data_IF_969532787515
#
_entry.id   IF_969532787515
#
_cell.length_a   1.000
_cell.length_b   1.000
_cell.length_c   1.000
_cell.angle_alpha   90.00
_cell.angle_beta   90.00
_cell.angle_gamma   90.00
#
_symmetry.space_group_name_H-M   'P 1'
#
loop_
_entity.id
_entity.type
_entity.pdbx_description
1 polymer ?
#
# COMPACT_ATOMS: atom_id res chain seq x y z
N UNK A 1 81.08 -48.10 48.94
CA UNK A 1 80.00 -48.22 47.95
C UNK A 1 78.89 -46.85 47.84
N UNK A 2 78.54 -46.14 46.82
CA UNK A 2 77.26 -45.35 46.73
C UNK A 2 76.86 -44.31 47.60
N UNK A 3 76.37 -42.96 47.42
CA UNK A 3 76.11 -42.05 46.23
C UNK A 3 76.69 -40.91 46.96
N UNK A 4 77.26 -40.03 46.14
CA UNK A 4 76.51 -38.33 46.24
C UNK A 4 75.62 -37.62 45.92
N UNK A 5 74.65 -36.80 46.77
CA UNK A 5 73.48 -35.79 46.42
C UNK A 5 73.40 -34.90 45.85
N UNK A 6 73.17 -34.36 44.66
CA UNK A 6 73.73 -33.58 43.42
C UNK A 6 71.51 -32.69 44.05
N UNK A 7 71.38 -31.35 43.90
CA UNK A 7 70.78 -30.51 44.62
C UNK A 7 70.82 -29.78 43.08
N UNK A 8 69.02 -30.09 42.37
CA UNK A 8 68.78 -29.37 41.51
C UNK A 8 67.77 -28.25 41.59
N UNK A 9 68.36 -26.85 41.23
CA UNK A 9 67.67 -25.25 40.98
C UNK A 9 66.56 -25.72 40.27
N UNK A 10 65.20 -25.31 40.64
CA UNK A 10 64.30 -24.79 39.72
C UNK A 10 64.04 -23.36 38.58
N UNK A 11 64.01 -23.09 37.85
CA UNK A 11 63.48 -22.33 36.98
C UNK A 11 62.30 -21.78 37.26
N UNK A 12 61.33 -20.46 37.41
CA UNK A 12 60.00 -20.49 37.30
C UNK A 12 59.81 -20.08 35.77
N UNK A 13 59.25 -20.56 35.20
CA UNK A 13 58.36 -19.77 33.86
C UNK A 13 57.00 -18.65 34.00
N UNK A 14 57.22 -17.43 33.38
CA UNK A 14 56.32 -16.72 33.33
C UNK A 14 54.85 -16.81 33.33
N UNK A 15 54.04 -16.05 33.94
CA UNK A 15 52.71 -16.64 33.85
C UNK A 15 51.99 -15.34 33.18
N UNK A 16 50.85 -16.20 32.01
CA UNK A 16 50.13 -15.64 30.93
C UNK A 16 49.31 -14.80 32.10
N UNK A 17 49.02 -13.99 31.80
CA UNK A 17 47.54 -13.28 32.02
C UNK A 17 46.41 -13.69 31.27
N UNK A 18 45.42 -14.23 31.98
CA UNK A 18 44.49 -14.68 31.35
C UNK A 18 43.53 -13.43 30.75
N UNK A 19 43.09 -12.90 30.27
CA UNK A 19 42.09 -12.02 29.63
C UNK A 19 40.59 -12.50 30.56
N UNK A 20 40.17 -12.23 31.42
CA UNK A 20 38.85 -13.03 31.94
C UNK A 20 37.78 -12.01 31.38
N UNK A 21 37.68 -12.01 30.06
CA UNK A 21 36.59 -11.55 29.17
C UNK A 21 36.20 -12.47 28.12
N UNK A 22 35.82 -13.65 28.94
CA UNK A 22 34.89 -14.60 28.75
C UNK A 22 34.26 -14.82 27.64
N UNK A 23 34.24 -15.04 26.68
CA UNK A 23 33.38 -15.30 25.39
C UNK A 23 32.40 -16.01 25.53
N UNK A 24 31.90 -16.70 26.94
CA UNK A 24 30.53 -17.24 26.96
C UNK A 24 29.71 -16.50 27.72
N UNK A 25 30.44 -15.10 28.41
CA UNK A 25 29.31 -13.87 29.11
C UNK A 25 28.78 -13.30 27.64
N UNK A 26 29.48 -12.92 26.58
CA UNK A 26 28.85 -12.57 25.45
C UNK A 26 27.92 -13.00 24.70
N UNK A 27 28.05 -14.62 24.68
CA UNK A 27 27.35 -15.70 24.11
C UNK A 27 26.16 -15.76 24.88
N UNK A 28 26.34 -15.76 26.42
CA UNK A 28 24.82 -15.36 26.62
C UNK A 28 23.20 -14.17 27.00
N UNK A 29 24.58 -13.17 26.87
CA UNK A 29 24.03 -11.48 26.65
C UNK A 29 23.48 -12.01 25.06
N UNK A 30 24.32 -12.50 23.96
CA UNK A 30 23.99 -12.69 22.48
C UNK A 30 22.50 -13.53 22.38
N UNK A 31 22.31 -14.34 22.98
CA UNK A 31 21.26 -15.26 23.54
C UNK A 31 20.02 -14.76 24.40
N UNK A 32 20.52 -13.99 25.01
CA UNK A 32 19.29 -12.80 25.48
C UNK A 32 18.79 -12.00 24.63
N UNK A 33 19.72 -11.35 24.33
CA UNK A 33 19.04 -10.41 23.61
C UNK A 33 18.46 -11.44 21.93
N UNK A 34 18.45 -12.40 21.75
CA UNK A 34 18.12 -12.59 20.70
C UNK A 34 16.84 -13.51 21.42
N UNK A 35 16.60 -13.55 22.22
CA UNK A 35 15.20 -14.25 22.99
C UNK A 35 13.84 -12.97 22.89
N UNK A 36 14.33 -11.72 23.74
CA UNK A 36 14.10 -10.56 23.47
C UNK A 36 13.55 -9.94 22.54
N UNK A 37 14.42 -10.49 21.58
CA UNK A 37 14.47 -10.03 20.09
C UNK A 37 13.04 -10.76 19.11
N UNK A 38 13.44 -12.30 19.06
CA UNK A 38 12.04 -13.24 18.94
C UNK A 38 10.72 -12.79 19.87
N UNK A 39 10.99 -12.71 21.15
CA UNK A 39 9.78 -12.10 21.72
C UNK A 39 8.95 -10.78 21.64
N UNK A 40 9.82 -9.80 21.00
CA UNK A 40 9.40 -8.55 20.75
C UNK A 40 9.02 -8.56 19.45
N UNK A 41 9.26 -9.77 18.34
CA UNK A 41 8.87 -9.74 16.69
C UNK A 41 7.56 -10.63 17.68
N UNK A 42 7.52 -11.54 17.96
CA UNK A 42 6.53 -12.70 18.85
C UNK A 42 4.81 -11.37 18.79
N UNK A 43 5.24 -10.65 19.64
CA UNK A 43 4.35 -9.48 20.46
C UNK A 43 3.95 -8.70 19.39
N UNK A 44 5.02 -8.24 18.53
CA UNK A 44 4.53 -7.13 17.43
C UNK A 44 3.53 -7.55 16.18
N UNK A 45 3.40 -9.24 15.88
CA UNK A 45 3.05 -9.63 15.23
C UNK A 45 1.80 -10.78 15.78
N UNK A 46 1.53 -10.53 17.22
CA UNK A 46 0.32 -11.70 18.10
C UNK A 46 -0.80 -11.45 17.59
N UNK A 47 -1.57 -10.37 16.54
CA UNK A 47 -2.46 -10.73 16.43
C UNK A 47 -2.55 -11.64 15.27
N UNK A 48 -1.64 -11.20 14.41
CA UNK A 48 -1.09 -12.44 13.12
C UNK A 48 -1.39 -13.54 13.66
N UNK A 49 -0.51 -14.17 14.73
CA UNK A 49 -0.29 -15.64 15.73
C UNK A 49 -1.51 -16.01 16.35
N UNK A 50 -2.76 -15.19 16.73
CA UNK A 50 -3.45 -15.59 17.36
C UNK A 50 -4.73 -15.97 16.19
N UNK A 51 -4.76 -14.93 15.18
CA UNK A 51 -5.48 -15.35 13.84
C UNK A 51 -4.98 -16.84 13.48
N UNK A 52 -3.80 -17.04 13.04
CA UNK A 52 -2.93 -18.53 12.80
C UNK A 52 -3.97 -19.69 13.60
N UNK A 53 -3.60 -18.98 14.88
CA UNK A 53 -4.21 -20.32 15.67
C UNK A 53 -5.69 -20.72 16.00
N UNK A 54 -6.39 -19.55 15.41
CA UNK A 54 -8.10 -19.54 15.64
C UNK A 54 -8.72 -20.28 14.03
N UNK A 55 -7.83 -21.11 13.49
CA UNK A 55 -8.40 -21.91 12.29
C UNK A 55 -9.29 -21.51 11.31
N UNK A 56 -8.57 -21.15 9.95
CA UNK A 56 -9.74 -21.08 8.82
C UNK A 56 -9.03 -22.05 7.57
N UNK A 57 -9.74 -23.21 7.21
CA UNK A 57 -8.94 -23.91 6.25
C UNK A 57 -10.08 -24.42 5.26
N UNK A 58 -9.37 -24.30 4.00
CA UNK A 58 -9.29 -24.99 3.12
C UNK A 58 -8.41 -23.96 2.29
N UNK A 59 -7.55 -24.21 1.37
CA UNK A 59 -6.78 -23.33 0.28
C UNK A 59 -6.52 -21.71 0.87
N UNK A 60 -5.66 -21.76 2.29
CA UNK A 60 -5.28 -20.29 2.30
C UNK A 60 -3.60 -20.49 2.40
N UNK A 61 -2.32 -20.14 1.33
CA UNK A 61 -1.36 -20.13 1.29
C UNK A 61 -0.74 -19.50 2.91
N UNK A 62 0.48 -19.94 3.33
CA UNK A 62 0.89 -19.21 4.41
C UNK A 62 1.08 -17.41 4.23
N UNK A 63 1.41 -17.33 2.88
CA UNK A 63 1.42 -15.68 2.91
C UNK A 63 0.37 -15.05 2.84
N UNK A 64 -0.68 -15.56 2.38
CA UNK A 64 -1.95 -15.10 2.32
C UNK A 64 -2.48 -14.69 3.93
N UNK A 65 -2.24 -15.37 5.05
CA UNK A 65 -2.42 -15.39 6.51
C UNK A 65 -1.72 -14.20 6.59
N UNK A 66 -0.25 -14.36 6.46
CA UNK A 66 0.60 -12.93 6.98
C UNK A 66 0.17 -11.73 5.93
N UNK A 67 -0.59 -11.54 5.18
CA UNK A 67 -1.27 -10.74 4.40
C UNK A 67 -2.71 -10.20 5.12
N UNK A 68 -3.04 -11.26 4.92
CA UNK A 68 -4.72 -10.92 6.59
C UNK A 68 -4.28 -10.34 7.68
N UNK A 69 -3.27 -11.03 8.03
CA UNK A 69 -2.96 -10.32 9.75
C UNK A 69 -2.29 -9.10 9.55
N UNK A 70 -1.12 -8.52 8.59
CA UNK A 70 -0.78 -6.95 8.39
C UNK A 70 -2.31 -6.19 7.81
N UNK A 71 -2.93 -7.01 6.91
CA UNK A 71 -4.03 -5.49 6.53
C UNK A 71 -4.79 -5.57 8.04
N UNK A 72 -5.15 -5.92 8.85
CA UNK A 72 -6.11 -5.82 9.68
C UNK A 72 -5.16 -5.32 10.81
N UNK A 73 -3.75 -5.16 10.76
CA UNK A 73 -3.23 -3.98 12.04
C UNK A 73 -2.81 -3.06 11.63
N UNK A 74 -2.82 -2.77 9.65
CA UNK A 74 -2.97 -1.43 9.46
C UNK A 74 -4.59 -0.67 9.87
N UNK A 75 -5.26 -1.50 9.20
CA UNK A 75 -6.38 -1.24 9.54
C UNK A 75 -6.81 -0.52 11.08
N UNK A 76 -6.43 -1.28 12.15
CA UNK A 76 -6.41 -0.58 13.50
C UNK A 76 -5.69 0.38 13.79
N UNK A 77 -4.04 0.43 12.82
CA UNK A 77 -3.45 1.79 13.03
C UNK A 77 -3.49 2.91 12.57
N UNK A 78 -4.45 2.99 11.62
CA UNK A 78 -5.18 4.04 11.32
C UNK A 78 -6.93 4.21 11.17
N UNK A 79 -6.99 3.38 12.45
CA UNK A 79 -8.54 3.93 12.98
C UNK A 79 -8.92 5.26 12.81
N UNK A 80 -10.00 5.79 12.82
CA UNK A 80 -10.90 6.69 12.64
C UNK A 80 -10.43 7.67 11.00
N UNK A 81 -9.68 6.42 10.54
CA UNK A 81 -9.33 7.35 9.12
C UNK A 81 -10.70 6.59 8.14
N UNK A 82 -10.44 6.69 6.99
CA UNK A 82 -11.68 6.50 6.27
C UNK A 82 -11.45 4.97 5.24
N UNK A 83 -11.88 4.11 4.85
CA UNK A 83 -11.61 2.75 4.20
C UNK A 83 -12.13 2.79 3.12
N UNK A 84 -11.91 2.60 1.98
CA UNK A 84 -12.38 2.71 0.70
C UNK A 84 -11.49 1.29 -0.04
N UNK A 85 -12.14 1.09 -1.51
CA UNK A 85 -11.77 0.16 -2.55
C UNK A 85 -11.67 0.74 -3.47
N UNK A 86 -10.70 0.23 -4.27
CA UNK A 86 -10.60 0.50 -5.63
C UNK A 86 -10.68 -0.56 -6.41
N UNK A 87 -11.67 -0.73 -7.91
CA UNK A 87 -12.40 -1.95 -9.02
C UNK A 87 -12.22 -1.35 -10.14
N UNK A 88 -12.36 -2.06 -11.06
CA UNK A 88 -12.35 -2.60 -12.10
C UNK A 88 -12.88 -3.23 -12.92
N UNK A 89 -12.96 -3.70 -14.46
CA UNK A 89 -13.64 -4.98 -15.36
C UNK A 89 -13.21 -6.14 -14.53
N UNK A 90 -11.66 -5.87 -13.95
CA UNK A 90 -11.21 -7.40 -12.98
C UNK A 90 -11.85 -7.96 -11.83
N UNK A 91 -12.56 -7.13 -11.19
CA UNK A 91 -13.39 -7.33 -10.04
C UNK A 91 -14.73 -8.02 -10.47
N UNK A 92 -15.01 -8.08 -11.73
CA UNK A 92 -16.04 -8.96 -12.28
C UNK A 92 -17.59 -8.07 -11.76
N UNK A 93 -18.89 -9.02 -12.02
CA UNK A 93 -20.13 -8.48 -11.84
C UNK A 93 -20.27 -8.27 -9.64
N UNK A 94 -20.07 -6.93 -9.71
CA UNK A 94 -19.92 -6.47 -8.16
C UNK A 94 -21.43 -6.48 -7.55
N UNK A 95 -22.08 -7.04 -6.70
CA UNK A 95 -22.99 -7.26 -6.00
C UNK A 95 -23.17 -5.89 -5.17
N UNK A 96 -23.36 -4.71 -5.26
CA UNK A 96 -22.83 -3.70 -4.30
C UNK A 96 -24.05 -3.35 -3.44
N UNK A 97 -24.86 -3.98 -3.12
CA UNK A 97 -25.76 -4.30 -1.43
C UNK A 97 -24.91 -4.83 -0.46
N UNK A 98 -24.34 -5.88 -0.73
CA UNK A 98 -23.21 -6.54 0.13
C UNK A 98 -22.24 -5.58 0.23
N UNK A 99 -21.43 -4.52 -0.15
CA UNK A 99 -19.99 -3.72 0.05
C UNK A 99 -20.35 -2.52 0.73
N UNK A 100 -20.48 -3.40 2.14
CA UNK A 100 -20.83 -2.26 3.23
C UNK A 100 -19.10 -2.34 4.66
N UNK A 101 -18.72 -3.27 4.55
CA UNK A 101 -17.81 -3.59 5.84
C UNK A 101 -16.63 -4.13 5.34
N UNK A 102 -15.28 -3.67 5.49
CA UNK A 102 -14.03 -4.86 5.44
C UNK A 102 -14.14 -5.51 6.79
N UNK A 103 -14.17 -6.66 7.09
CA UNK A 103 -13.84 -7.73 8.41
C UNK A 103 -14.75 -7.58 9.01
N UNK A 104 -16.31 -7.36 8.71
CA UNK A 104 -16.95 -6.78 9.55
C UNK A 104 -17.29 -5.87 10.65
N UNK A 105 -16.01 -5.11 10.22
CA UNK A 105 -15.62 -3.71 11.64
C UNK A 105 -15.85 -2.51 10.76
N UNK A 106 -14.91 -2.44 9.72
CA UNK A 106 -14.05 -1.48 9.11
C UNK A 106 -15.50 -1.04 7.83
N UNK A 107 -16.08 0.38 8.00
CA UNK A 107 -17.29 1.11 6.89
C UNK A 107 -16.29 1.05 6.00
N UNK A 108 -16.73 0.28 4.88
CA UNK A 108 -16.48 1.43 2.96
C UNK A 108 -16.98 2.68 2.72
N UNK A 109 -16.54 3.18 2.88
CA UNK A 109 -17.21 4.50 2.59
C UNK A 109 -17.12 5.31 1.13
N UNK A 110 -16.52 4.81 0.42
CA UNK A 110 -15.90 5.16 -0.89
C UNK A 110 -15.05 4.21 -1.75
N UNK A 111 -15.40 4.50 -3.28
CA UNK A 111 -14.78 3.82 -4.14
C UNK A 111 -13.93 4.52 -5.15
N UNK A 112 -13.01 4.06 -6.06
CA UNK A 112 -12.13 4.96 -7.03
C UNK A 112 -12.50 3.61 -8.38
N UNK A 113 -13.20 4.22 -9.50
CA UNK A 113 -13.32 3.03 -10.34
C UNK A 113 -12.67 3.50 -11.89
N UNK A 114 -12.13 2.34 -12.29
CA UNK A 114 -11.23 2.32 -13.42
C UNK A 114 -12.47 2.78 -14.71
N UNK A 115 -12.34 4.09 -15.08
CA UNK A 115 -13.15 4.49 -16.22
C UNK A 115 -12.30 3.71 -17.84
N UNK A 116 -11.27 4.05 -18.15
CA UNK A 116 -10.46 4.10 -19.01
C UNK A 116 -9.00 3.79 -19.09
N UNK A 117 -8.72 3.46 -19.73
CA UNK A 117 -7.00 2.68 -20.07
C UNK A 117 -6.70 3.27 -20.96
N UNK A 118 -5.42 4.02 -21.25
CA UNK A 118 -4.80 4.26 -22.70
C UNK A 118 -6.45 5.25 -23.60
N UNK A 119 -5.79 5.74 -24.57
CA UNK A 119 -6.25 6.62 -26.06
C UNK A 119 -7.95 5.65 -26.13
N UNK A 120 -7.72 4.69 -26.16
CA UNK A 120 -8.68 3.82 -26.88
C UNK A 120 -9.94 2.66 -25.89
N UNK A 121 -9.47 2.59 -24.89
CA UNK A 121 -9.95 1.55 -24.52
C UNK A 121 -11.54 2.33 -23.18
N UNK A 122 -12.05 1.92 -23.16
CA UNK A 122 -13.18 2.02 -21.84
C UNK A 122 -13.18 0.67 -20.89
N UNK A 123 -13.26 0.78 -19.73
CA UNK A 123 -13.02 -0.28 -18.77
C UNK A 123 -14.83 -0.49 -18.97
N UNK A 124 -14.94 -2.10 -19.16
CA UNK A 124 -15.95 -2.48 -19.90
C UNK A 124 -16.90 -2.71 -18.50
N UNK A 125 -16.26 -2.77 -17.30
CA UNK A 125 -18.02 -2.55 -15.75
C UNK A 125 -17.69 -1.04 -15.05
N UNK A 126 -17.25 -0.01 -16.21
CA UNK A 126 -17.05 1.25 -15.53
C UNK A 126 -18.99 2.08 -15.42
N UNK A 127 -19.68 1.86 -16.65
CA UNK A 127 -20.88 2.16 -16.08
C UNK A 127 -21.79 1.69 -15.02
N UNK A 128 -21.74 0.19 -15.02
CA UNK A 128 -22.15 -0.36 -13.95
C UNK A 128 -22.04 -0.03 -12.43
N UNK A 129 -20.47 -0.05 -12.57
CA UNK A 129 -19.71 0.24 -11.19
C UNK A 129 -19.72 1.53 -10.72
N UNK A 130 -20.28 2.29 -11.59
CA UNK A 130 -19.90 3.87 -10.99
C UNK A 130 -22.12 3.97 -10.62
N UNK A 131 -22.81 3.15 -11.49
CA UNK A 131 -23.91 3.77 -11.14
C UNK A 131 -24.07 2.67 -9.62
N UNK A 132 -23.55 1.65 -9.44
CA UNK A 132 -24.14 0.52 -8.41
C UNK A 132 -23.56 1.49 -6.92
N UNK A 133 -22.33 1.84 -6.98
CA UNK A 133 -21.39 2.38 -5.94
C UNK A 133 -22.62 3.91 -5.55
N UNK A 134 -23.25 4.29 -6.51
CA UNK A 134 -23.67 5.73 -6.23
C UNK A 134 -25.13 5.08 -5.47
N UNK A 135 -25.96 3.86 -5.72
CA UNK A 135 -26.90 3.65 -5.71
C UNK A 135 -26.96 2.82 -3.55
N UNK A 136 -25.93 2.56 -4.10
CA UNK A 136 -24.95 1.91 -2.52
C UNK A 136 -24.40 3.09 -1.43
N UNK A 137 -25.10 4.32 -1.79
CA UNK A 137 -24.17 5.50 -1.36
C UNK A 137 -23.12 5.76 -0.93
N UNK A 138 -21.77 5.58 -1.61
CA UNK A 138 -20.80 5.28 -1.84
C UNK A 138 -19.95 6.45 -2.24
N UNK A 139 -19.19 7.17 -1.89
CA UNK A 139 -18.52 8.40 -2.52
C UNK A 139 -17.33 7.41 -3.46
N UNK A 140 -17.73 8.19 -4.70
CA UNK A 140 -16.98 7.50 -5.86
C UNK A 140 -16.21 8.37 -6.66
N UNK A 141 -14.62 8.06 -7.57
CA UNK A 141 -14.22 8.76 -7.65
C UNK A 141 -13.73 7.71 -9.10
N UNK A 142 -13.22 8.47 -10.19
CA UNK A 142 -12.83 7.61 -11.87
C UNK A 142 -11.40 8.09 -12.10
N UNK A 143 -10.97 6.88 -12.18
CA UNK A 143 -9.27 6.96 -12.70
C UNK A 143 -9.31 6.87 -14.27
N UNK A 144 -8.23 6.90 -14.67
CA UNK A 144 -8.07 6.77 -15.86
C UNK A 144 -6.26 5.86 -15.65
N UNK A 145 -6.63 4.75 -16.34
CA UNK A 145 -4.81 4.34 -16.58
C UNK A 145 -3.89 4.48 -18.14
N UNK A 146 -2.90 5.49 -17.40
CA UNK A 146 -1.89 6.10 -18.28
C UNK A 146 -1.32 5.29 -18.83
N UNK A 147 -1.13 5.21 -20.26
CA UNK A 147 0.05 4.27 -21.35
C UNK A 147 1.00 5.70 -21.22
N UNK A 148 2.08 4.93 -21.27
CA UNK A 148 3.48 6.14 -21.11
C UNK A 148 3.24 6.18 -23.01
N UNK A 149 3.51 5.66 -24.03
CA UNK A 149 3.66 5.99 -25.10
C UNK A 149 2.77 6.23 -26.34
N UNK A 150 1.37 6.97 -25.65
CA UNK A 150 0.11 7.08 -26.13
C UNK A 150 0.21 8.43 -26.24
N UNK A 151 -0.73 8.78 -26.94
CA UNK A 151 -1.24 10.44 -26.99
C UNK A 151 -2.06 11.09 -25.62
N UNK A 152 -0.87 11.89 -24.62
CA UNK A 152 -1.79 12.47 -23.25
C UNK A 152 -2.85 13.22 -23.46
N UNK A 153 -2.89 13.92 -24.93
CA UNK A 153 -4.76 14.95 -24.64
C UNK A 153 -5.39 13.58 -25.76
N UNK A 154 -5.18 12.71 -26.20
CA UNK A 154 -6.18 11.91 -26.53
C UNK A 154 -6.82 10.86 -25.36
N UNK A 155 -5.68 10.63 -24.79
CA UNK A 155 -6.14 10.11 -23.62
C UNK A 155 -6.81 10.48 -22.06
N UNK A 156 -6.30 12.27 -22.29
CA UNK A 156 -7.53 12.95 -21.40
C UNK A 156 -9.09 13.22 -22.03
N UNK A 157 -8.68 13.29 -23.25
CA UNK A 157 -10.34 13.65 -23.90
C UNK A 157 -10.94 12.09 -24.15
N UNK A 158 -10.56 11.01 -23.70
CA UNK A 158 -11.31 9.50 -23.54
C UNK A 158 -12.08 9.65 -22.56
N UNK A 159 -10.96 10.36 -21.29
CA UNK A 159 -11.81 10.41 -19.93
C UNK A 159 -12.45 10.95 -20.05
N UNK A 160 -12.40 12.33 -20.56
CA UNK A 160 -13.17 13.46 -20.61
C UNK A 160 -15.04 12.89 -21.15
N UNK A 161 -14.79 12.01 -22.18
CA UNK A 161 -15.87 11.68 -22.53
C UNK A 161 -16.55 10.75 -22.01
N UNK A 162 -15.64 9.71 -21.21
CA UNK A 162 -16.63 8.84 -20.31
C UNK A 162 -17.01 8.85 -19.03
N UNK A 163 -16.42 9.72 -18.27
CA UNK A 163 -16.48 10.09 -16.97
C UNK A 163 -17.64 11.67 -17.16
N UNK A 164 -18.48 11.10 -16.54
CA UNK A 164 -19.16 12.56 -16.01
C UNK A 164 -19.60 12.57 -14.55
N UNK A 165 -18.64 13.79 -13.85
CA UNK A 165 -18.44 14.09 -12.33
C UNK A 165 -20.37 14.63 -11.73
N UNK A 166 -20.48 14.00 -11.18
CA UNK A 166 -21.47 15.10 -9.92
C UNK A 166 -21.22 15.70 -8.82
N UNK A 167 -21.71 16.43 -8.55
CA UNK A 167 -21.38 17.23 -6.82
C UNK A 167 -21.90 15.71 -5.56
N UNK A 168 -20.53 15.31 -5.23
CA UNK A 168 -20.51 14.30 -3.90
C UNK A 168 -19.47 13.31 -4.85
N UNK A 169 -19.16 13.27 -6.10
CA UNK A 169 -17.98 12.95 -6.47
C UNK A 169 -16.42 13.00 -6.23
N UNK A 170 -15.53 12.59 -6.34
CA UNK A 170 -14.36 12.56 -5.87
C UNK A 170 -13.86 13.23 -7.30
N UNK A 171 -12.48 13.72 -7.09
CA UNK A 171 -11.77 14.47 -8.16
C UNK A 171 -11.35 13.11 -8.80
N UNK A 172 -10.93 13.54 -10.31
CA UNK A 172 -10.43 12.90 -11.52
C UNK A 172 -8.90 12.02 -10.80
N UNK A 173 -8.61 10.84 -11.09
CA UNK A 173 -7.12 10.20 -10.73
C UNK A 173 -6.58 10.32 -12.14
N UNK A 174 -5.24 9.84 -11.91
CA UNK A 174 -4.53 9.96 -13.14
C UNK A 174 -3.84 8.41 -12.40
N UNK A 175 -3.62 7.36 -13.17
CA UNK A 175 -3.16 6.13 -12.75
C UNK A 175 -2.03 6.14 -13.54
N UNK A 176 -0.42 6.16 -12.93
CA UNK A 176 0.73 5.90 -13.59
C UNK A 176 1.47 4.88 -12.91
N UNK A 177 1.36 4.03 -13.32
CA UNK A 177 2.78 3.06 -13.23
C UNK A 177 3.60 2.61 -13.42
N UNK A 178 3.79 2.84 -15.02
CA UNK A 178 4.76 2.04 -15.92
C UNK A 178 5.77 3.22 -16.14
N UNK A 179 6.86 3.34 -16.64
CA UNK A 179 8.23 3.46 -16.96
C UNK A 179 8.06 3.76 -18.71
N UNK A 180 8.05 5.08 -19.10
CA UNK A 180 7.48 4.83 -20.88
C UNK A 180 8.91 3.77 -21.51
N UNK A 181 8.67 3.50 -22.67
CA UNK A 181 9.50 2.07 -23.35
C UNK A 181 10.02 3.07 -25.03
N UNK A 182 9.23 4.24 -25.15
CA UNK A 182 9.59 4.69 -26.67
C UNK A 182 9.66 5.99 -26.72
N UNK A 183 9.87 6.96 -24.97
CA UNK A 183 10.05 7.90 -24.86
C UNK A 183 11.12 8.13 -23.81
N UNK A 184 11.60 9.60 -23.43
CA UNK A 184 12.08 9.66 -22.54
C UNK A 184 11.11 9.92 -20.94
N UNK A 185 11.84 10.07 -20.15
CA UNK A 185 11.24 10.48 -19.25
C UNK A 185 10.70 11.80 -18.57
N UNK A 186 11.63 12.99 -19.20
CA UNK A 186 11.25 14.45 -19.59
C UNK A 186 9.61 14.77 -20.46
N UNK A 187 9.69 13.65 -21.55
CA UNK A 187 8.42 13.32 -22.43
C UNK A 187 7.25 13.24 -21.55
N UNK A 188 7.38 11.81 -20.99
CA UNK A 188 6.71 11.27 -20.00
C UNK A 188 5.70 12.33 -19.17
N UNK A 189 6.63 13.18 -18.30
CA UNK A 189 6.37 14.33 -17.48
C UNK A 189 5.65 15.65 -18.39
N UNK A 190 6.24 15.65 -19.14
CA UNK A 190 5.44 16.55 -19.97
C UNK A 190 3.74 15.82 -20.76
N UNK A 191 3.57 14.95 -20.90
CA UNK A 191 2.39 13.98 -21.64
C UNK A 191 1.54 14.18 -20.03
N UNK A 192 2.07 13.31 -18.82
CA UNK A 192 1.25 13.76 -17.61
C UNK A 192 0.87 15.23 -17.64
N UNK A 193 1.75 16.35 -17.53
CA UNK A 193 1.08 17.80 -17.29
C UNK A 193 0.58 18.27 -18.00
N UNK A 194 0.82 17.38 -19.54
CA UNK A 194 -0.56 18.21 -20.38
C UNK A 194 -2.17 17.29 -20.27
N UNK A 195 -2.08 15.93 -19.79
CA UNK A 195 -3.35 15.57 -19.13
C UNK A 195 -3.91 16.25 -18.19
N UNK A 196 -3.27 16.11 -16.75
CA UNK A 196 -3.47 16.24 -15.86
C UNK A 196 -4.31 17.99 -15.72
N UNK A 197 -3.58 18.99 -16.64
CA UNK A 197 -4.11 20.34 -16.82
C UNK A 197 -5.49 20.11 -17.80
N UNK A 198 -5.47 19.14 -18.58
CA UNK A 198 -6.46 19.33 -19.58
C UNK A 198 -7.74 18.68 -19.21
N UNK A 199 -7.52 17.87 -17.80
CA UNK A 199 -8.52 17.52 -17.03
C UNK A 199 -8.30 18.03 -15.85
N UNK A 200 -8.26 18.58 -15.62
CA UNK A 200 -8.37 19.72 -14.17
C UNK A 200 -9.31 20.92 -15.31
N UNK A 201 -9.16 21.90 -16.35
CA UNK A 201 -9.77 22.56 -16.95
C UNK A 201 -11.32 22.10 -16.97
N UNK A 202 -11.39 20.97 -17.55
CA UNK A 202 -12.53 20.08 -17.97
C UNK A 202 -13.41 20.27 -16.78
N UNK A 203 -12.93 19.50 -15.46
CA UNK A 203 -13.94 19.93 -14.27
C UNK A 203 -13.09 20.48 -13.43
N UNK A 204 -12.86 21.54 -13.30
CA UNK A 204 -12.66 22.64 -12.30
C UNK A 204 -12.12 21.97 -11.29
N UNK A 205 -11.45 21.34 -11.28
CA UNK A 205 -11.25 20.49 -9.81
C UNK A 205 -9.69 19.74 -10.16
N UNK A 206 -9.01 20.02 -9.15
CA UNK A 206 -7.93 19.61 -9.76
C UNK A 206 -7.64 17.57 -9.36
N UNK A 207 -6.69 17.07 -10.54
CA UNK A 207 -7.00 15.84 -10.43
C UNK A 207 -5.80 15.09 -8.87
N UNK A 208 -5.82 13.95 -8.95
CA UNK A 208 -5.47 13.01 -7.72
C UNK A 208 -4.50 12.42 -8.53
N UNK A 209 -2.94 12.36 -8.51
CA UNK A 209 -2.52 11.09 -9.21
C UNK A 209 -2.19 9.77 -8.37
N UNK A 210 -1.97 8.74 -8.89
CA UNK A 210 -1.95 7.47 -8.27
C UNK A 210 -0.80 6.55 -8.80
N UNK A 211 0.10 6.13 -8.34
CA UNK A 211 1.77 5.63 -8.61
C UNK A 211 2.09 4.76 -7.37
N UNK A 212 2.61 3.72 -7.77
CA UNK A 212 3.43 2.78 -6.29
C UNK A 212 4.63 3.74 -5.55
N UNK A 213 4.94 3.59 -4.86
CA UNK A 213 5.68 4.54 -3.92
C UNK A 213 7.11 4.82 -4.51
N UNK A 214 7.91 3.71 -5.31
CA UNK A 214 9.21 3.82 -5.62
C UNK A 214 9.31 4.71 -7.04
N UNK A 215 8.49 4.80 -7.76
CA UNK A 215 7.88 5.52 -8.66
C UNK A 215 7.81 7.22 -8.34
N UNK A 216 6.79 6.95 -7.41
CA UNK A 216 6.43 8.58 -6.51
C UNK A 216 8.06 9.16 -6.26
N UNK A 217 8.69 8.52 -5.48
CA UNK A 217 9.95 9.38 -4.90
C UNK A 217 10.42 9.18 -6.03
N UNK A 218 11.07 8.46 -7.35
CA UNK A 218 12.35 8.63 -8.06
C UNK A 218 11.26 9.51 -9.09
N UNK A 219 10.40 9.64 -9.49
CA UNK A 219 10.18 10.53 -10.44
C UNK A 219 8.92 12.22 -10.95
N UNK A 220 7.93 11.72 -9.41
CA UNK A 220 6.73 12.10 -9.00
C UNK A 220 6.73 13.69 -8.21
N UNK A 221 7.00 13.50 -7.23
CA UNK A 221 7.28 13.82 -5.95
C UNK A 221 7.58 15.32 -5.86
N UNK A 222 8.96 15.57 -6.48
CA UNK A 222 9.34 16.81 -6.72
C UNK A 222 8.90 17.71 -8.15
N UNK A 223 8.49 17.25 -9.31
CA UNK A 223 7.89 17.57 -10.12
C UNK A 223 6.23 17.98 -10.40
N UNK A 224 5.62 17.41 -9.42
CA UNK A 224 4.17 17.23 -9.26
C UNK A 224 3.65 17.74 -8.27
N UNK A 225 4.76 18.53 -6.88
CA UNK A 225 4.71 18.82 -5.79
C UNK A 225 3.22 19.39 -5.59
N UNK A 226 2.56 19.73 -6.19
CA UNK A 226 1.27 20.90 -6.59
C UNK A 226 0.09 20.07 -6.71
N UNK A 227 0.12 18.44 -6.79
CA UNK A 227 -0.54 17.68 -6.94
C UNK A 227 -1.01 16.70 -5.34
N UNK A 228 -2.17 16.13 -5.40
CA UNK A 228 -2.21 15.07 -4.37
C UNK A 228 -1.77 13.51 -4.91
N UNK A 229 -1.68 12.64 -3.80
CA UNK A 229 -1.41 11.25 -4.21
C UNK A 229 -1.81 10.39 -3.64
N UNK A 230 -2.25 9.33 -4.54
CA UNK A 230 -2.81 8.11 -4.07
C UNK A 230 -1.64 7.23 -4.22
N UNK A 231 -1.21 6.95 -3.25
CA UNK A 231 -0.10 5.68 -3.01
C UNK A 231 -0.33 4.09 -3.06
N UNK A 232 0.46 3.52 -3.78
CA UNK A 232 0.25 2.26 -4.01
C UNK A 232 1.52 1.93 -2.71
N UNK A 233 1.82 0.90 -2.00
CA UNK A 233 2.48 0.19 -1.13
C UNK A 233 2.43 -0.72 -0.47
N UNK A 234 2.45 -1.88 -0.63
CA UNK A 234 2.14 -2.98 0.13
C UNK A 234 3.31 -4.13 1.29
N UNK A 235 4.55 -2.82 1.33
CA UNK A 235 5.77 -2.91 2.11
C UNK A 235 4.94 -4.03 3.42
N UNK A 236 5.52 -4.93 3.80
CA UNK A 236 5.04 -5.61 4.86
C UNK A 236 5.44 -4.87 6.38
N UNK A 237 5.92 -4.13 6.43
CA UNK A 237 6.89 -3.21 7.48
C UNK A 237 6.10 -1.54 7.61
N UNK A 238 5.33 -1.57 6.67
CA UNK A 238 4.79 -0.34 6.22
C UNK A 238 2.99 -0.24 7.23
N UNK A 239 2.58 0.12 7.88
CA UNK A 239 1.29 0.19 9.48
C UNK A 239 0.66 1.12 9.29
N UNK A 240 1.35 2.34 8.92
CA UNK A 240 0.68 3.77 9.17
C UNK A 240 0.75 4.45 7.79
N UNK A 241 0.08 5.49 7.23
CA UNK A 241 -0.48 6.10 6.08
C UNK A 241 0.93 7.21 6.31
N UNK A 242 1.77 7.51 5.12
CA UNK A 242 2.04 8.95 5.51
C UNK A 242 1.37 10.36 5.39
N UNK A 243 1.99 11.35 5.96
CA UNK A 243 1.18 12.27 6.21
C UNK A 243 0.81 13.21 4.44
N UNK A 244 2.06 12.83 3.87
CA UNK A 244 1.85 13.55 2.78
C UNK A 244 1.63 13.02 1.75
N UNK A 245 0.50 11.16 1.87
CA UNK A 245 -0.15 10.63 1.04
C UNK A 245 -2.02 11.01 1.28
N UNK A 246 -2.48 11.27 -0.11
CA UNK A 246 -3.93 11.82 0.27
C UNK A 246 -4.45 10.54 0.58
N UNK A 247 -4.07 9.61 -0.08
CA UNK A 247 -4.80 7.57 -0.24
C UNK A 247 -3.47 6.86 -0.13
N UNK A 248 -4.07 5.63 0.76
CA UNK A 248 -2.92 4.51 0.65
C UNK A 248 -3.40 3.54 -0.02
N UNK A 249 -3.33 2.86 -0.84
CA UNK A 249 -3.38 1.39 -1.34
C UNK A 249 -2.15 0.64 -0.69
N UNK A 250 -3.03 -0.11 0.10
CA UNK A 250 -2.19 -0.73 1.25
C UNK A 250 -1.95 -2.34 0.95
N UNK A 251 -3.49 -2.89 0.40
CA UNK A 251 -3.39 -4.17 -0.28
C UNK A 251 -3.91 -5.00 -1.51
N UNK A 252 -3.72 -5.51 -2.28
CA UNK A 252 -4.61 -5.56 -3.44
C UNK A 252 -5.10 -7.27 -3.54
N UNK A 253 -5.37 -7.74 -2.06
CA UNK A 253 -5.46 -9.24 -1.99
C UNK A 253 -6.98 -9.96 -1.02
N UNK A 254 -7.16 -8.33 -0.48
CA UNK A 254 -8.60 -8.48 0.50
C UNK A 254 -9.76 -9.16 -0.32
N UNK A 255 -10.87 -9.72 0.76
CA UNK A 255 -11.45 -10.10 0.01
C UNK A 255 -13.07 -9.35 0.52
N UNK A 256 -13.94 -9.29 -0.24
CA UNK A 256 -15.25 -8.30 0.06
C UNK A 256 -15.92 -8.42 0.22
N UNK A 257 -17.09 -8.57 0.78
CA UNK A 257 -18.59 -9.25 0.30
C UNK A 257 -19.24 -9.15 -0.86
N UNK A 258 -19.62 -9.61 -1.64
CA UNK A 258 -20.15 -8.74 -2.88
C UNK A 258 -19.09 -9.07 -4.46
N UNK A 259 -17.99 -9.15 -3.86
CA UNK A 259 -16.81 -9.23 -5.06
C UNK A 259 -16.51 -10.43 -4.67
N UNK A 260 -16.41 -11.52 -6.00
CA UNK A 260 -15.86 -13.11 -6.08
C UNK A 260 -14.54 -12.63 -6.27
N UNK A 261 -13.44 -11.78 -6.60
CA UNK A 261 -12.45 -11.61 -7.08
C UNK A 261 -11.46 -10.67 -5.57
N UNK A 262 -10.42 -10.84 -5.76
CA UNK A 262 -9.59 -10.00 -4.77
C UNK A 262 -9.65 -8.33 -4.73
N UNK A 263 -9.46 -7.57 -4.01
CA UNK A 263 -10.05 -5.97 -4.27
C UNK A 263 -8.93 -5.67 -3.59
N UNK A 264 -8.48 -4.49 -4.38
CA UNK A 264 -7.55 -3.69 -3.51
C UNK A 264 -7.98 -2.73 -3.23
N UNK A 265 -7.33 -2.52 -1.31
CA UNK A 265 -7.99 -1.54 -0.47
C UNK A 265 -7.13 -0.65 0.29
N UNK A 266 -8.09 0.59 0.19
CA UNK A 266 -7.19 2.17 0.23
C UNK A 266 -7.52 2.50 1.60
N UNK A 267 -6.99 3.48 2.10
CA UNK A 267 -6.95 4.19 3.35
C UNK A 267 -6.74 5.77 2.91
N UNK A 268 -8.09 6.50 3.37
CA UNK A 268 -7.67 8.24 3.13
C UNK A 268 -6.97 8.47 3.86
N UNK A 269 -6.43 9.62 4.01
CA UNK A 269 -5.81 10.34 4.97
C UNK A 269 -6.45 11.50 6.04
N UNK A 270 -7.47 10.79 6.57
CA UNK A 270 -8.41 11.65 7.24
C UNK A 270 -10.07 11.33 7.42
N UNK A 271 -10.49 11.98 7.82
CA UNK A 271 -11.98 11.51 8.52
C UNK A 271 -13.26 11.80 7.40
N UNK A 272 -14.40 10.59 7.97
CA UNK A 272 -15.72 11.01 6.43
C UNK A 272 -15.84 12.52 6.32
N UNK A 273 -15.85 13.43 7.15
CA UNK A 273 -15.94 14.85 6.77
C UNK A 273 -15.06 15.41 5.82
N UNK A 274 -13.28 15.35 6.15
CA UNK A 274 -12.40 15.63 5.04
C UNK A 274 -13.02 15.39 3.77
N UNK A 275 -13.10 13.74 3.42
CA UNK A 275 -13.49 13.41 2.59
C UNK A 275 -14.53 13.71 2.13
N UNK A 276 -15.50 14.25 2.56
CA UNK A 276 -16.39 14.68 1.47
C UNK A 276 -16.25 15.85 1.31
N UNK A 277 -15.18 17.15 1.86
CA UNK A 277 -15.24 17.83 1.68
C UNK A 277 -14.16 18.10 0.55
N UNK A 278 -13.62 16.83 -0.28
CA UNK A 278 -12.84 16.98 -1.25
C UNK A 278 -13.52 16.56 -2.53
N UNK A 279 -15.24 16.29 -2.38
CA UNK A 279 -15.67 15.84 -3.87
C UNK A 279 -15.69 17.35 -4.63
N UNK A 280 -16.24 17.36 -5.74
CA UNK A 280 -16.80 18.10 -6.59
C UNK A 280 -18.13 18.60 -5.71
N UNK A 281 -18.46 20.36 -6.17
CA UNK A 281 -19.25 20.66 -5.80
C UNK A 281 -20.80 20.44 -6.87
#
# INVERSE_FOLDING_TARGET
>A
MRKKSVRTTYSRKPKKKSTVFSTKIFGYFAIGFLIVLVLSVGYHYRSGFAYYLGFKSRYSSHTDVFSEARNLKVLEKNEGKVVGIDVSEYQGKIRWSYVDTLEKKYPLRYVLIRATVGNDRVDNQFKRNWLGAKENKMIRGAYHYYRPNENSLEQAELFIKTVKLKKGDLPPVLDIEKLPKEQSIERLKIGLRRWLKTVELHYGVRPIIYTGEKYYDDFLKEEFSDYLFWIANYNFYREEIQDNWLFWQFTEKATVPGIDYNVDVNIYNGDLQQLQFITVE
#
